data_IF_715291803100
#
_entry.id   IF_715291803100
#
_cell.length_a   1.000
_cell.length_b   1.000
_cell.length_c   1.000
_cell.angle_alpha   90.00
_cell.angle_beta   90.00
_cell.angle_gamma   90.00
#
_symmetry.space_group_name_H-M   'P 1'
#
loop_
_entity.id
_entity.type
_entity.pdbx_description
1 polymer ?
#
# COMPACT_ATOMS: atom_id res chain seq x y z
N UNK A 1 30.05 37.73 4.65
CA UNK A 1 28.97 36.89 3.47
C UNK A 1 28.87 35.16 3.32
N UNK A 2 27.78 35.08 4.09
CA UNK A 2 27.37 33.75 4.60
C UNK A 2 26.73 33.32 3.06
N UNK A 3 27.65 32.45 2.04
CA UNK A 3 27.33 31.73 1.32
C UNK A 3 26.61 30.03 1.50
N UNK A 4 25.05 30.59 1.96
CA UNK A 4 23.82 29.64 2.02
C UNK A 4 23.61 29.23 0.45
N UNK A 5 24.02 27.89 0.10
CA UNK A 5 23.48 27.15 -0.99
C UNK A 5 22.19 26.84 -0.85
N UNK A 6 21.03 27.67 -1.05
CA UNK A 6 19.76 27.79 -0.83
C UNK A 6 19.15 26.40 -1.84
N UNK A 7 19.02 25.43 -1.80
CA UNK A 7 17.69 24.43 -1.88
C UNK A 7 16.76 24.60 -1.06
N UNK A 8 15.56 25.78 -1.46
CA UNK A 8 14.20 25.56 -1.29
C UNK A 8 13.76 24.29 -0.14
N UNK A 9 13.55 24.34 0.85
CA UNK A 9 12.66 23.14 0.76
C UNK A 9 11.17 22.53 0.38
N UNK A 10 11.76 21.44 -0.05
CA UNK A 10 10.73 21.10 -0.57
C UNK A 10 9.16 20.41 -0.21
N UNK A 11 8.33 21.01 -0.03
CA UNK A 11 6.76 20.67 0.82
C UNK A 11 6.27 19.76 0.05
N UNK A 12 5.50 18.56 0.90
CA UNK A 12 4.41 17.62 0.30
C UNK A 12 3.14 17.93 1.20
N UNK A 13 2.02 18.24 0.01
CA UNK A 13 0.68 18.40 0.55
C UNK A 13 -0.01 17.03 0.26
N UNK A 14 -0.55 16.58 1.56
CA UNK A 14 -1.37 15.36 1.28
C UNK A 14 -3.01 15.49 1.75
N UNK A 15 -3.65 14.67 1.23
CA UNK A 15 -4.65 14.56 1.65
C UNK A 15 -5.29 14.19 2.04
N UNK A 16 -5.76 14.27 4.01
CA UNK A 16 -5.88 13.92 4.94
C UNK A 16 -7.27 13.71 5.02
N UNK A 17 -8.13 12.53 5.46
CA UNK A 17 -9.78 12.51 6.13
C UNK A 17 -9.61 13.04 6.98
N UNK A 18 -10.92 13.60 7.02
CA UNK A 18 -11.45 13.94 8.41
C UNK A 18 -11.80 12.95 9.38
N UNK A 19 -11.41 12.86 10.44
CA UNK A 19 -11.98 11.37 11.31
C UNK A 19 -12.52 11.45 12.76
N UNK A 20 -14.19 12.03 12.66
CA UNK A 20 -14.69 12.26 13.89
C UNK A 20 -15.83 11.46 14.46
N UNK A 21 -16.68 11.93 15.25
CA UNK A 21 -17.20 10.77 15.57
C UNK A 21 -18.49 10.25 15.05
N UNK A 22 -18.96 10.93 13.95
CA UNK A 22 -19.78 10.70 12.99
C UNK A 22 -19.50 9.96 11.53
N UNK A 23 -17.80 9.23 11.91
CA UNK A 23 -17.16 8.90 10.89
C UNK A 23 -17.34 7.33 11.05
N UNK A 24 -18.59 6.83 10.11
CA UNK A 24 -18.62 5.32 9.66
C UNK A 24 -17.60 4.54 8.97
N UNK A 25 -17.69 3.50 9.47
CA UNK A 25 -16.94 2.37 8.68
C UNK A 25 -17.81 1.89 7.55
N UNK A 26 -19.25 1.48 7.54
CA UNK A 26 -20.09 0.65 7.17
C UNK A 26 -19.40 -1.01 7.26
N UNK A 27 -20.33 -1.75 6.99
CA UNK A 27 -20.72 -2.78 6.72
C UNK A 27 -19.60 -3.46 5.50
N UNK A 28 -18.15 -3.64 5.45
CA UNK A 28 -17.42 -4.27 4.59
C UNK A 28 -18.20 -4.69 3.67
N UNK A 29 -18.93 -6.16 4.07
CA UNK A 29 -19.53 -7.12 2.99
C UNK A 29 -20.68 -6.58 2.28
N UNK A 30 -21.59 -5.34 2.42
CA UNK A 30 -22.15 -4.34 1.60
C UNK A 30 -21.46 -3.78 0.60
N UNK A 31 -20.42 -3.48 0.90
CA UNK A 31 -19.03 -2.53 0.45
C UNK A 31 -18.55 -3.58 -1.24
N UNK A 32 -17.91 -2.85 -2.46
CA UNK A 32 -17.89 -3.47 -3.47
C UNK A 32 -16.32 -4.17 -3.34
N UNK A 33 -15.89 -4.58 -4.09
CA UNK A 33 -14.53 -5.82 -3.67
C UNK A 33 -13.37 -4.58 -3.21
N UNK A 34 -12.50 -4.75 -2.62
CA UNK A 34 -11.46 -3.31 -2.19
C UNK A 34 -12.14 -1.96 -2.33
N UNK A 35 -13.05 -1.78 -2.02
CA UNK A 35 -13.57 -0.30 -2.07
C UNK A 35 -13.29 -0.18 -0.35
N UNK A 36 -13.04 1.10 -0.08
CA UNK A 36 -12.73 1.57 0.83
C UNK A 36 -14.04 2.48 1.83
N UNK A 37 -14.33 2.23 3.18
CA UNK A 37 -15.48 3.18 3.81
C UNK A 37 -15.98 4.62 3.08
N UNK A 38 -16.64 5.14 3.10
CA UNK A 38 -17.43 6.33 2.45
C UNK A 38 -16.79 7.11 3.66
N UNK A 39 -15.72 8.12 3.28
CA UNK A 39 -14.55 9.26 3.78
C UNK A 39 -15.77 10.47 3.68
N UNK A 40 -15.16 10.81 5.05
CA UNK A 40 -15.77 12.50 4.92
C UNK A 40 -14.86 13.15 3.84
N UNK A 41 -14.81 14.72 4.59
CA UNK A 41 -14.10 15.52 4.01
C UNK A 41 -12.64 15.06 3.67
N UNK A 42 -12.11 15.57 2.97
CA UNK A 42 -10.65 15.54 2.68
C UNK A 42 -9.91 16.81 2.93
N UNK A 43 -8.97 16.76 3.54
CA UNK A 43 -8.25 18.15 3.63
C UNK A 43 -6.89 18.07 3.62
N UNK A 44 -6.26 19.27 2.96
CA UNK A 44 -4.88 19.22 2.65
C UNK A 44 -4.32 19.37 3.66
N UNK A 45 -3.17 18.63 4.36
CA UNK A 45 -1.53 19.15 5.26
C UNK A 45 -0.46 18.90 4.17
N UNK A 46 0.50 20.08 4.87
CA UNK A 46 1.18 20.02 4.41
C UNK A 46 2.58 19.59 5.35
N UNK A 47 3.88 18.70 4.78
CA UNK A 47 4.79 18.60 5.68
C UNK A 47 6.34 19.08 4.86
N UNK A 48 7.35 18.92 5.73
CA UNK A 48 8.72 19.35 4.52
C UNK A 48 9.19 17.56 4.98
N UNK A 49 9.10 17.48 3.25
CA UNK A 49 10.32 16.32 2.60
C UNK A 49 11.59 15.96 2.88
N UNK A 50 11.98 15.22 3.22
CA UNK A 50 13.31 14.35 3.60
C UNK A 50 13.88 14.37 2.23
N UNK A 51 14.56 14.76 1.48
CA UNK A 51 15.60 13.77 0.34
C UNK A 51 16.44 13.05 0.84
N UNK A 52 15.88 11.13 0.29
CA UNK A 52 17.22 10.51 0.89
C UNK A 52 18.37 10.42 0.10
N UNK A 53 18.77 10.90 -0.90
CA UNK A 53 19.91 11.06 -2.13
C UNK A 53 21.13 11.22 -1.65
N UNK A 54 21.21 12.56 -0.55
CA UNK A 54 23.08 12.37 0.10
C UNK A 54 23.03 10.92 0.69
N UNK A 55 21.81 10.37 1.50
CA UNK A 55 22.05 8.92 2.19
C UNK A 55 22.43 7.45 1.42
N UNK A 56 22.05 7.55 0.08
CA UNK A 56 22.12 6.91 -1.17
C UNK A 56 23.38 6.98 -1.55
N UNK A 57 23.83 8.03 -1.43
CA UNK A 57 25.48 8.36 -1.77
C UNK A 57 26.31 8.02 -0.68
N UNK A 58 25.58 7.79 0.80
CA UNK A 58 27.06 7.16 1.42
C UNK A 58 27.27 5.68 1.59
N UNK A 59 28.67 5.50 1.39
CA UNK A 59 29.28 3.91 1.00
C UNK A 59 28.30 3.33 2.32
N UNK A 60 27.94 3.42 3.61
CA UNK A 60 27.55 2.48 4.92
C UNK A 60 25.98 2.25 4.14
N UNK A 61 25.60 2.89 3.55
CA UNK A 61 24.13 2.49 2.67
C UNK A 61 23.72 1.00 2.56
N UNK A 62 22.92 0.72 3.33
CA UNK A 62 22.20 -0.82 2.67
C UNK A 62 20.89 -0.64 2.78
N UNK A 63 20.31 -1.08 1.30
CA UNK A 63 19.14 -1.39 1.46
C UNK A 63 17.78 -2.04 2.92
N UNK A 64 18.72 -2.93 3.30
CA UNK A 64 18.12 -4.49 4.15
C UNK A 64 18.30 -3.33 5.70
N UNK A 65 19.47 -2.78 5.78
CA UNK A 65 19.47 -1.51 7.08
C UNK A 65 18.45 -0.75 6.90
N UNK A 66 18.44 -0.13 5.91
CA UNK A 66 17.27 1.52 5.75
C UNK A 66 16.06 0.59 6.00
N UNK A 67 15.49 -0.48 5.19
CA UNK A 67 14.19 -1.16 5.51
C UNK A 67 13.97 -1.73 7.34
N UNK A 68 14.81 -2.37 7.68
CA UNK A 68 15.20 -2.41 9.30
C UNK A 68 14.63 -1.32 10.15
N UNK A 69 15.23 0.12 9.52
CA UNK A 69 15.15 1.17 10.20
C UNK A 69 14.17 2.23 10.44
N UNK A 70 13.76 2.32 8.88
CA UNK A 70 12.56 2.80 8.44
C UNK A 70 11.42 2.46 7.64
N UNK A 71 11.46 1.00 7.62
CA UNK A 71 10.39 0.34 6.82
C UNK A 71 10.08 0.22 5.63
N UNK A 72 11.56 0.91 4.76
CA UNK A 72 11.51 0.72 3.34
C UNK A 72 13.04 1.14 2.63
N UNK A 73 13.77 0.62 1.92
CA UNK A 73 14.44 0.31 1.30
C UNK A 73 15.10 0.91 -0.33
N UNK A 74 16.25 1.03 -0.88
CA UNK A 74 16.45 2.07 -2.39
C UNK A 74 17.27 0.74 -2.82
N UNK A 75 16.84 -0.18 -4.02
CA UNK A 75 18.16 -1.46 -3.93
C UNK A 75 18.35 -0.72 -5.83
N UNK A 76 19.24 -0.74 -6.20
CA UNK A 76 20.16 -0.31 -7.74
C UNK A 76 19.62 -1.52 -7.98
N UNK A 77 18.30 -1.22 -9.47
CA UNK A 77 18.41 -3.32 -10.43
C UNK A 77 18.03 -2.45 -11.58
N UNK A 78 19.07 -2.78 -12.38
CA UNK A 78 17.86 -2.83 -13.72
C UNK A 78 17.20 -3.71 -14.42
N UNK A 79 16.23 -4.07 -14.70
CA UNK A 79 15.14 -4.99 -14.94
C UNK A 79 15.75 -5.35 -16.75
N UNK A 80 15.78 -6.41 -16.60
CA UNK A 80 16.03 -7.06 -18.04
C UNK A 80 14.83 -7.87 -19.18
N UNK A 81 13.47 -7.82 -17.70
CA UNK A 81 12.36 -7.72 -18.52
C UNK A 81 11.45 -7.19 -18.68
N UNK A 82 11.79 -6.22 -17.90
CA UNK A 82 10.97 -4.97 -18.33
C UNK A 82 10.09 -4.22 -19.65
N UNK A 83 11.61 -4.60 -20.44
CA UNK A 83 10.83 -3.63 -21.91
C UNK A 83 10.07 -4.36 -22.59
N UNK A 84 10.60 -6.27 -22.04
CA UNK A 84 9.42 -6.92 -22.99
C UNK A 84 7.95 -7.15 -22.78
N UNK A 85 7.64 -6.41 -21.61
CA UNK A 85 6.34 -6.64 -20.86
C UNK A 85 5.55 -5.38 -21.84
N UNK A 86 5.93 -4.10 -22.43
CA UNK A 86 4.86 -3.35 -23.11
C UNK A 86 4.45 -3.82 -24.30
N UNK A 87 3.58 -3.39 -24.41
CA UNK A 87 2.50 -3.94 -25.73
C UNK A 87 3.04 -2.33 -26.87
N UNK A 88 2.56 -2.83 -28.50
CA UNK A 88 3.16 -1.48 -29.07
C UNK A 88 2.29 -0.50 -29.09
N UNK A 89 1.27 0.00 -28.14
CA UNK A 89 0.69 1.00 -27.36
C UNK A 89 1.09 1.49 -26.51
N UNK A 90 2.32 1.59 -25.95
CA UNK A 90 3.23 1.45 -24.19
C UNK A 90 2.49 1.33 -23.34
N UNK A 91 1.61 0.45 -23.32
CA UNK A 91 0.99 -0.55 -22.22
C UNK A 91 1.50 -1.89 -21.67
N UNK A 92 1.76 -1.47 -20.33
CA UNK A 92 2.16 -2.74 -19.62
C UNK A 92 1.29 -4.16 -19.86
N UNK A 93 1.42 -5.15 -20.42
CA UNK A 93 1.01 -6.24 -20.69
C UNK A 93 0.82 -7.12 -19.43
N UNK A 94 -0.34 -7.34 -19.07
CA UNK A 94 -0.40 -8.43 -18.00
C UNK A 94 0.33 -9.61 -17.99
N UNK A 95 0.30 -10.45 -18.99
CA UNK A 95 0.66 -12.05 -19.05
C UNK A 95 2.46 -11.87 -19.19
N UNK A 96 2.70 -10.93 -20.40
CA UNK A 96 4.29 -10.49 -20.15
C UNK A 96 4.96 -10.02 -18.57
N UNK A 97 4.18 -9.32 -17.84
CA UNK A 97 4.41 -9.06 -16.83
C UNK A 97 4.70 -9.94 -15.75
N UNK A 98 3.62 -10.81 -15.93
CA UNK A 98 3.44 -12.47 -15.07
C UNK A 98 4.84 -13.28 -15.31
N UNK A 99 4.50 -13.20 -16.50
CA UNK A 99 6.01 -14.85 -16.97
C UNK A 99 7.28 -14.30 -17.16
N UNK A 100 7.49 -12.47 -17.23
CA UNK A 100 8.82 -12.64 -17.50
C UNK A 100 9.30 -11.41 -16.30
N UNK A 101 8.20 -10.21 -15.80
CA UNK A 101 9.16 -9.49 -14.76
C UNK A 101 8.76 -10.28 -13.48
N UNK A 102 7.90 -10.53 -13.28
CA UNK A 102 7.18 -11.07 -11.85
C UNK A 102 8.31 -12.38 -11.37
N UNK A 103 9.10 -12.78 -12.10
CA UNK A 103 10.13 -14.15 -11.70
C UNK A 103 11.28 -12.51 -11.57
N UNK A 104 11.71 -12.07 -12.13
CA UNK A 104 13.06 -11.52 -11.97
C UNK A 104 13.11 -10.34 -10.58
N UNK A 105 11.34 -9.87 -10.46
CA UNK A 105 11.08 -9.77 -9.14
C UNK A 105 11.33 -10.60 -7.88
N UNK A 106 11.02 -11.42 -8.17
CA UNK A 106 11.23 -12.23 -7.22
C UNK A 106 12.56 -12.74 -6.84
N UNK A 107 13.48 -13.21 -7.81
CA UNK A 107 14.63 -13.54 -7.85
C UNK A 107 14.90 -11.71 -7.12
N UNK A 108 14.96 -10.99 -7.61
CA UNK A 108 15.86 -10.11 -6.54
C UNK A 108 15.09 -9.80 -5.43
N UNK A 109 13.93 -10.25 -4.95
CA UNK A 109 13.76 -9.95 -2.96
C UNK A 109 14.30 -11.23 -2.54
N UNK A 110 14.38 -12.53 -3.32
CA UNK A 110 15.26 -13.04 -2.53
C UNK A 110 16.58 -13.16 -2.34
N UNK A 111 17.47 -12.50 -3.11
CA UNK A 111 18.37 -12.42 -3.02
C UNK A 111 18.88 -11.13 -1.94
N UNK A 112 17.94 -9.66 -2.02
CA UNK A 112 18.02 -9.07 -1.36
C UNK A 112 17.55 -8.94 0.33
N UNK A 113 16.85 -10.07 0.44
CA UNK A 113 16.41 -10.29 1.72
C UNK A 113 16.25 -11.54 1.94
N UNK A 114 16.96 -12.40 1.54
CA UNK A 114 17.50 -13.88 2.53
C UNK A 114 16.78 -14.48 1.74
N UNK A 115 15.18 -14.14 1.18
CA UNK A 115 13.89 -15.11 1.44
C UNK A 115 14.07 -16.76 0.91
N UNK A 116 13.59 -17.46 1.39
CA UNK A 116 13.10 -18.87 0.60
C UNK A 116 12.04 -18.74 -0.24
N UNK A 117 10.57 -18.29 0.16
CA UNK A 117 9.73 -18.24 -0.60
C UNK A 117 9.10 -16.63 -1.21
N UNK A 118 8.88 -16.24 -2.09
CA UNK A 118 8.16 -15.74 -2.63
C UNK A 118 7.08 -15.24 -3.33
N UNK A 119 6.06 -14.45 -3.13
CA UNK A 119 4.91 -15.48 -3.25
C UNK A 119 4.41 -14.09 -4.16
N UNK A 120 3.93 -13.51 -5.14
CA UNK A 120 3.43 -12.26 -5.74
C UNK A 120 1.80 -12.49 -5.41
N UNK A 121 1.33 -11.57 -4.73
CA UNK A 121 -0.31 -11.51 -4.85
C UNK A 121 -1.14 -10.90 -5.74
N UNK A 122 -0.44 -9.40 -6.21
CA UNK A 122 -1.12 -8.76 -7.63
C UNK A 122 0.12 -7.62 -7.47
N UNK A 123 -0.16 -6.92 -9.01
CA UNK A 123 0.02 -5.64 -9.08
C UNK A 123 -0.46 -4.74 -9.14
N UNK A 124 0.41 -3.39 -9.01
CA UNK A 124 -0.72 -1.99 -9.56
C UNK A 124 0.17 -1.08 -10.26
N UNK A 125 -0.20 -1.22 -11.48
CA UNK A 125 0.73 0.18 -12.30
C UNK A 125 -0.17 1.38 -11.77
N UNK A 126 0.87 2.34 -12.06
CA UNK A 126 0.20 3.31 -11.79
C UNK A 126 0.33 4.75 -12.62
N UNK A 127 -0.14 5.35 -13.30
CA UNK A 127 0.16 6.46 -14.33
C UNK A 127 -1.02 7.81 -13.70
N UNK A 128 -0.78 8.65 -13.54
CA UNK A 128 -1.30 10.29 -13.09
C UNK A 128 -2.02 10.75 -14.13
N UNK A 129 -2.86 11.56 -14.06
CA UNK A 129 -3.02 12.68 -15.25
C UNK A 129 -2.52 13.73 -14.94
N UNK A 130 -2.17 14.55 -16.04
CA UNK A 130 -1.83 16.07 -15.93
C UNK A 130 -2.16 17.29 -14.69
N UNK A 131 -1.13 17.77 -14.24
CA UNK A 131 -1.60 17.90 -13.04
C UNK A 131 -2.10 19.75 -13.58
N UNK A 132 -2.48 20.33 -12.65
CA UNK A 132 -3.21 19.98 -11.35
C UNK A 132 -4.47 18.36 -11.44
N UNK A 133 -4.19 17.73 -10.72
CA UNK A 133 -5.21 16.43 -10.69
C UNK A 133 -6.16 16.35 -8.79
N UNK A 134 -7.48 16.48 -9.35
CA UNK A 134 -8.37 16.34 -8.49
C UNK A 134 -8.24 15.00 -7.88
N UNK A 135 -7.67 14.87 -6.37
CA UNK A 135 -8.00 13.45 -6.13
C UNK A 135 -9.36 12.91 -6.27
N UNK A 136 -9.49 11.99 -6.74
CA UNK A 136 -10.37 10.89 -6.13
C UNK A 136 -10.75 9.32 -5.58
N UNK A 137 -11.46 9.22 -5.00
CA UNK A 137 -11.08 8.02 -3.70
C UNK A 137 -11.45 7.04 -4.44
N UNK A 138 -10.63 5.78 -4.49
CA UNK A 138 -10.92 4.80 -5.53
C UNK A 138 -12.24 4.30 -5.21
N UNK A 139 -13.01 3.82 -6.03
CA UNK A 139 -14.26 2.98 -5.95
C UNK A 139 -14.75 1.46 -5.79
N UNK A 140 -13.48 0.94 -5.58
CA UNK A 140 -13.01 -0.71 -5.46
C UNK A 140 -12.42 -0.96 -7.00
N UNK A 141 -11.91 -2.19 -7.03
CA UNK A 141 -11.86 -2.96 -8.13
C UNK A 141 -12.88 -2.38 -8.91
N UNK A 142 -12.25 -2.24 -10.58
CA UNK A 142 -13.25 -1.92 -11.54
C UNK A 142 -13.53 -3.62 -11.94
N UNK A 143 -15.03 -3.43 -12.30
CA UNK A 143 -15.40 -4.79 -13.03
C UNK A 143 -14.54 -4.96 -14.36
N UNK A 144 -13.99 -6.22 -14.46
CA UNK A 144 -13.68 -6.72 -15.80
C UNK A 144 -14.77 -6.13 -17.13
N UNK A 145 -14.95 -5.92 -17.88
CA UNK A 145 -15.85 -6.10 -19.65
C UNK A 145 -15.77 -6.92 -19.52
N UNK A 146 -17.11 -7.44 -19.56
CA UNK A 146 -18.05 -8.72 -20.00
C UNK A 146 -17.33 -8.83 -21.41
N UNK A 147 -16.76 -9.98 -21.16
CA UNK A 147 -16.53 -10.80 -22.50
C UNK A 147 -18.02 -10.59 -23.48
N UNK A 148 -18.93 -9.91 -23.47
CA UNK A 148 -19.90 -10.03 -24.46
C UNK A 148 -19.40 -10.48 -26.11
N UNK A 149 -20.34 -12.12 -26.57
CA UNK A 149 -19.90 -12.23 -27.49
C UNK A 149 -20.40 -11.57 -28.64
N UNK A 150 -19.36 -11.38 -29.78
CA UNK A 150 -19.32 -10.80 -31.14
C UNK A 150 -21.09 -10.77 -31.54
N UNK A 151 -21.60 -9.87 -31.93
CA UNK A 151 -22.61 -9.49 -33.22
C UNK A 151 -23.96 -8.58 -32.61
N UNK A 152 -24.05 -7.50 -33.73
CA UNK A 152 -25.00 -6.92 -34.00
C UNK A 152 -24.88 -5.58 -34.17
N UNK A 153 -24.67 -4.78 -35.02
CA UNK A 153 -24.30 -3.81 -35.54
C UNK A 153 -25.89 -2.48 -36.09
N UNK A 154 -25.39 -1.19 -35.78
CA UNK A 154 -25.96 0.08 -36.26
C UNK A 154 -26.93 0.35 -35.33
N UNK A 155 -27.93 1.40 -34.83
CA UNK A 155 -27.30 3.21 -35.62
C UNK A 155 -28.63 3.85 -34.50
N UNK A 156 -28.25 5.08 -34.54
CA UNK A 156 -29.33 6.19 -34.11
C UNK A 156 -29.14 7.30 -32.65
N UNK A 157 -28.99 8.42 -33.70
CA UNK A 157 -28.97 9.61 -33.61
C UNK A 157 -28.94 10.19 -32.02
N UNK A 158 -28.59 11.56 -32.02
CA UNK A 158 -28.23 12.50 -30.73
C UNK A 158 -29.54 13.43 -30.67
N UNK A 159 -29.99 13.31 -29.72
CA UNK A 159 -31.23 14.58 -29.00
C UNK A 159 -31.27 14.88 -28.36
N UNK A 160 -30.42 16.30 -27.59
CA UNK A 160 -30.68 17.02 -26.61
C UNK A 160 -31.61 17.03 -25.32
N UNK A 161 -31.63 17.15 -24.66
CA UNK A 161 -32.74 17.26 -23.94
C UNK A 161 -32.49 18.07 -22.31
N UNK A 162 -32.43 18.74 -22.14
CA UNK A 162 -31.85 19.44 -20.34
C UNK A 162 -33.39 19.35 -19.76
N UNK A 163 -33.25 18.78 -18.93
CA UNK A 163 -33.91 18.53 -17.42
C UNK A 163 -33.06 17.99 -16.23
N UNK A 164 -33.57 18.93 -15.34
CA UNK A 164 -33.16 18.52 -13.47
C UNK A 164 -32.69 17.25 -13.04
N UNK A 165 -31.93 17.04 -12.67
CA UNK A 165 -31.85 15.74 -12.29
C UNK A 165 -31.83 15.77 -10.83
N UNK A 166 -33.05 15.22 -10.19
CA UNK A 166 -33.61 14.81 -9.05
C UNK A 166 -32.81 13.66 -8.67
N UNK A 167 -31.96 13.63 -7.24
CA UNK A 167 -31.15 12.67 -6.57
C UNK A 167 -32.27 11.67 -6.81
N UNK A 168 -31.51 10.39 -7.27
CA UNK A 168 -32.19 9.17 -6.87
C UNK A 168 -31.13 8.22 -6.24
N UNK A 169 -31.59 7.85 -5.08
CA UNK A 169 -30.39 6.34 -4.21
C UNK A 169 -30.22 6.04 -5.14
N UNK A 170 -28.81 5.80 -5.14
CA UNK A 170 -28.28 5.04 -6.44
C UNK A 170 -27.93 3.75 -5.72
N UNK A 171 -28.89 2.77 -6.07
CA UNK A 171 -28.25 1.50 -5.42
C UNK A 171 -27.16 0.68 -6.29
N UNK A 172 -26.21 1.21 -5.86
CA UNK A 172 -24.59 0.34 -6.50
C UNK A 172 -25.20 -1.29 -6.60
N UNK A 173 -25.44 -0.88 -7.99
CA UNK A 173 -25.50 -2.54 -8.19
C UNK A 173 -23.88 -3.45 -7.86
N UNK A 174 -24.19 -5.02 -7.10
CA UNK A 174 -23.16 -5.29 -6.25
C UNK A 174 -22.18 -5.77 -7.00
N UNK A 175 -21.22 -5.53 -7.13
CA UNK A 175 -20.03 -6.15 -8.06
C UNK A 175 -20.28 -7.41 -8.48
N UNK A 176 -20.46 -8.22 -9.50
CA UNK A 176 -20.18 -9.69 -9.50
C UNK A 176 -18.92 -10.19 -9.46
N UNK A 177 -18.22 -11.47 -8.74
CA UNK A 177 -16.88 -11.99 -8.66
C UNK A 177 -16.93 -12.42 -10.63
N UNK A 178 -15.48 -11.91 -10.79
CA UNK A 178 -14.90 -12.51 -12.19
C UNK A 178 -14.74 -13.98 -12.34
N UNK A 179 -14.92 -14.98 -12.72
CA UNK A 179 -15.46 -16.35 -12.83
C UNK A 179 -13.73 -16.88 -13.23
N UNK A 180 -12.74 -15.68 -12.72
CA UNK A 180 -11.04 -16.14 -13.66
C UNK A 180 -10.60 -15.66 -12.12
N UNK A 181 -11.48 -14.50 -11.34
CA UNK A 181 -11.03 -14.15 -10.33
C UNK A 181 -9.68 -15.09 -9.20
N UNK A 182 -10.47 -16.53 -9.10
CA UNK A 182 -9.02 -17.28 -8.75
C UNK A 182 -8.56 -18.29 -9.41
N UNK A 183 -8.03 -17.40 -10.64
CA UNK A 183 -6.98 -18.17 -11.32
C UNK A 183 -5.95 -18.26 -10.79
N UNK A 184 -4.86 -18.53 -10.94
CA UNK A 184 -3.69 -18.95 -10.25
C UNK A 184 -2.80 -17.72 -10.29
N UNK A 185 -3.16 -16.83 -11.15
CA UNK A 185 -2.55 -15.83 -11.74
C UNK A 185 -2.26 -14.83 -10.87
N UNK A 186 -1.54 -13.92 -10.29
CA UNK A 186 -1.75 -12.41 -9.62
C UNK A 186 -1.53 -11.56 -10.78
N UNK A 187 -3.20 -10.62 -10.10
CA UNK A 187 -3.62 -9.44 -11.01
C UNK A 187 -3.09 -8.32 -11.00
N UNK A 188 -2.80 -7.53 -12.64
CA UNK A 188 -2.78 -6.21 -12.17
C UNK A 188 -4.01 -4.75 -12.31
N UNK A 189 -3.77 -4.06 -11.73
CA UNK A 189 -4.49 -3.10 -12.10
C UNK A 189 -4.09 -1.81 -11.75
N UNK A 190 -4.80 -0.80 -12.85
CA UNK A 190 -4.03 0.43 -12.74
C UNK A 190 -5.40 1.67 -11.81
N UNK A 191 -4.08 2.40 -11.05
CA UNK A 191 -4.75 3.38 -10.54
C UNK A 191 -3.88 4.98 -10.72
N UNK A 192 -4.68 6.08 -10.11
CA UNK A 192 -3.98 6.94 -10.32
C UNK A 192 -2.82 7.00 -8.16
N UNK A 193 -1.92 7.76 -8.61
CA UNK A 193 -1.05 7.82 -6.98
C UNK A 193 -2.04 8.14 -5.84
N UNK A 194 -1.69 7.55 -4.89
CA UNK A 194 -2.66 7.56 -3.74
C UNK A 194 -2.03 8.97 -2.67
N UNK A 195 -2.93 9.92 -2.97
CA UNK A 195 -2.55 11.67 -1.98
C UNK A 195 -3.16 11.25 -0.69
N UNK A 196 -3.86 10.16 -0.39
CA UNK A 196 -4.02 9.96 1.34
C UNK A 196 -3.06 8.82 1.87
N UNK A 197 -2.09 9.37 2.65
CA UNK A 197 -1.13 8.59 3.57
C UNK A 197 -2.04 7.08 4.34
N UNK A 198 -1.89 6.36 3.84
CA UNK A 198 -2.13 4.68 4.39
C UNK A 198 -1.27 3.58 4.84
N UNK A 199 -1.89 2.69 5.08
CA UNK A 199 -0.98 1.49 5.09
C UNK A 199 -2.16 0.22 4.33
N UNK A 200 -1.44 -0.92 3.41
CA UNK A 200 -1.94 -1.79 2.74
C UNK A 200 -2.19 -2.72 3.83
N UNK A 201 -1.76 -2.99 4.94
CA UNK A 201 -1.45 -3.82 6.01
C UNK A 201 -1.60 -3.84 7.58
N UNK A 202 -2.36 -4.01 8.06
CA UNK A 202 -1.87 -4.33 9.53
C UNK A 202 -1.86 -5.82 9.73
N UNK A 203 -1.18 -6.00 11.34
CA UNK A 203 -0.84 -7.39 11.76
C UNK A 203 -2.05 -8.29 11.23
N UNK A 204 -3.47 -7.58 11.43
CA UNK A 204 -4.35 -8.81 11.67
C UNK A 204 -4.64 -9.16 9.90
N UNK A 205 -4.34 -8.05 8.73
CA UNK A 205 -4.23 -8.95 7.72
C UNK A 205 -2.70 -9.66 6.98
N UNK A 206 -1.90 -9.48 7.82
CA UNK A 206 -0.84 -9.98 7.34
C UNK A 206 -1.06 -11.23 7.93
N UNK A 207 -1.74 -11.77 9.02
CA UNK A 207 -2.01 -12.91 9.76
C UNK A 207 -3.08 -13.55 8.58
N UNK A 208 -4.05 -12.75 8.29
CA UNK A 208 -5.35 -13.24 6.84
C UNK A 208 -4.96 -13.48 5.92
N UNK A 209 -3.88 -12.92 5.41
CA UNK A 209 -3.32 -13.32 4.24
C UNK A 209 -2.59 -14.84 4.23
N UNK A 210 -1.95 -15.40 4.98
CA UNK A 210 -1.12 -16.21 5.22
C UNK A 210 -2.37 -17.01 5.17
N UNK A 211 -3.53 -16.90 5.76
CA UNK A 211 -4.62 -17.99 5.51
C UNK A 211 -5.62 -17.93 4.48
N UNK A 212 -5.75 -16.83 3.67
CA UNK A 212 -6.94 -16.85 3.16
C UNK A 212 -6.35 -16.11 1.68
N UNK A 213 -5.46 -15.31 1.76
CA UNK A 213 -4.91 -15.38 0.08
C UNK A 213 -4.49 -15.81 -1.07
N UNK A 214 -4.33 -16.84 -0.90
CA UNK A 214 -3.95 -18.18 -2.28
C UNK A 214 -3.76 -19.63 -1.47
N UNK A 215 -3.54 -20.65 -1.99
CA UNK A 215 -3.32 -21.95 -1.36
C UNK A 215 -1.85 -22.08 -1.42
N UNK A 216 -1.05 -21.23 -2.49
CA UNK A 216 0.66 -21.58 -2.48
C UNK A 216 0.99 -21.19 -1.07
N UNK A 217 0.64 -19.84 -0.51
CA UNK A 217 0.63 -19.09 0.40
C UNK A 217 0.16 -19.84 1.66
N UNK A 218 -0.66 -20.34 2.19
CA UNK A 218 -1.04 -20.97 3.12
C UNK A 218 -0.21 -22.64 3.16
N UNK A 219 -0.12 -23.12 1.88
CA UNK A 219 0.69 -24.12 2.60
C UNK A 219 2.01 -24.39 2.77
N UNK A 220 2.66 -22.81 1.92
CA UNK A 220 4.03 -22.70 2.70
C UNK A 220 3.78 -22.37 4.00
N UNK A 221 3.14 -21.34 4.69
CA UNK A 221 2.93 -21.27 5.65
C UNK A 221 2.31 -22.18 7.07
N UNK A 222 2.19 -23.32 6.26
CA UNK A 222 1.78 -23.94 7.39
C UNK A 222 3.15 -24.82 7.33
N UNK A 223 3.77 -25.33 6.31
CA UNK A 223 4.72 -26.16 6.07
C UNK A 223 6.20 -25.65 7.16
N UNK A 224 6.20 -23.85 6.91
CA UNK A 224 7.12 -23.01 7.45
C UNK A 224 6.73 -22.88 8.98
N UNK A 225 5.87 -23.35 9.41
CA UNK A 225 5.22 -23.17 11.20
C UNK A 225 4.80 -22.07 11.29
N UNK A 226 4.58 -20.57 10.21
CA UNK A 226 4.28 -19.58 10.58
C UNK A 226 2.67 -19.66 11.37
N UNK A 227 1.71 -21.21 10.84
CA UNK A 227 0.62 -21.38 10.97
C UNK A 227 0.16 -21.60 12.86
N UNK A 228 1.35 -22.70 12.69
CA UNK A 228 1.38 -23.67 14.07
C UNK A 228 1.92 -22.73 15.02
N UNK A 229 2.93 -21.32 15.01
CA UNK A 229 3.42 -20.61 15.95
C UNK A 229 1.93 -19.60 16.37
N UNK A 230 1.03 -19.20 15.32
CA UNK A 230 0.38 -18.71 15.89
C UNK A 230 -1.33 -19.25 16.41
N UNK A 231 -1.41 -20.18 15.87
CA UNK A 231 -2.56 -21.12 16.44
C UNK A 231 -2.42 -21.39 17.89
N UNK A 232 -0.82 -21.97 18.65
CA UNK A 232 -0.39 -22.24 19.26
C UNK A 232 -0.62 -21.14 20.45
N UNK A 233 -0.53 -20.22 19.88
CA UNK A 233 -0.57 -18.59 20.90
C UNK A 233 -1.87 -18.57 21.29
N UNK A 234 -2.47 -18.85 20.52
CA UNK A 234 -4.38 -18.45 20.76
C UNK A 234 -4.85 -19.97 20.91
N UNK A 235 -4.05 -20.86 21.36
CA UNK A 235 -5.21 -22.25 21.39
C UNK A 235 -6.22 -22.36 23.01
N UNK A 236 -5.60 -21.51 24.10
CA UNK A 236 -6.03 -21.27 24.96
C UNK A 236 -6.98 -19.86 25.22
N UNK A 237 -7.25 -19.91 23.84
CA UNK A 237 -8.49 -18.06 24.28
C UNK A 237 -9.75 -18.67 23.28
N UNK A 238 -10.74 -18.14 23.67
CA UNK A 238 -11.90 -18.59 22.88
C UNK A 238 -11.82 -17.88 21.41
N UNK A 239 -11.01 -17.04 20.74
CA UNK A 239 -10.57 -16.58 19.69
C UNK A 239 -9.30 -17.30 18.86
N UNK A 240 -9.86 -17.30 17.64
CA UNK A 240 -8.86 -17.36 16.39
C UNK A 240 -7.36 -16.52 16.43
N UNK A 241 -6.34 -16.83 15.33
CA UNK A 241 -5.62 -15.79 15.35
C UNK A 241 -6.17 -15.17 14.32
N UNK A 242 -7.33 -15.30 13.33
CA UNK A 242 -7.68 -14.27 12.32
C UNK A 242 -8.68 -13.40 12.77
N UNK A 243 -9.01 -13.29 14.35
CA UNK A 243 -10.09 -12.59 14.95
C UNK A 243 -9.20 -11.40 15.38
N UNK A 244 -9.51 -9.95 16.25
CA UNK A 244 -8.86 -8.78 15.74
C UNK A 244 -8.23 -8.82 17.48
N UNK A 245 -9.53 -9.63 18.49
CA UNK A 245 -8.86 -9.83 19.64
C UNK A 245 -7.43 -10.56 19.99
N UNK A 246 -6.91 -11.15 19.01
CA UNK A 246 -5.57 -11.76 19.03
C UNK A 246 -4.33 -10.92 18.95
N UNK A 247 -4.85 -9.84 18.33
CA UNK A 247 -3.95 -8.91 17.66
C UNK A 247 -2.41 -8.24 19.06
N UNK A 248 -3.17 -8.20 20.25
CA UNK A 248 -2.04 -7.92 21.28
C UNK A 248 -1.86 -8.70 21.92
N UNK A 249 -2.16 -10.02 21.96
CA UNK A 249 -1.47 -11.49 22.60
C UNK A 249 -0.84 -11.67 21.58
N UNK A 250 -0.87 -12.04 20.06
CA UNK A 250 0.39 -12.28 19.14
C UNK A 250 1.08 -11.18 19.21
N UNK A 251 1.54 -10.37 18.57
CA UNK A 251 2.48 -8.99 19.04
C UNK A 251 3.20 -9.29 19.82
N UNK A 252 2.25 -9.46 21.19
CA UNK A 252 3.84 -10.21 22.64
C UNK A 252 4.21 -10.89 22.54
N UNK A 253 3.66 -11.94 22.02
CA UNK A 253 4.14 -13.32 21.90
C UNK A 253 5.07 -13.74 21.10
N UNK A 254 4.33 -13.20 19.51
CA UNK A 254 5.13 -14.21 18.47
C UNK A 254 6.75 -14.03 18.48
N UNK A 255 7.52 -13.40 18.95
CA UNK A 255 9.14 -12.96 18.77
C UNK A 255 9.41 -13.30 19.90
N UNK A 256 8.99 -14.07 20.85
CA UNK A 256 9.71 -14.93 22.09
C UNK A 256 10.61 -13.50 22.57
N UNK A 257 10.22 -12.41 23.09
CA UNK A 257 10.54 -10.87 24.03
C UNK A 257 11.89 -11.69 25.03
N UNK A 258 11.76 -12.43 25.50
CA UNK A 258 12.42 -12.35 26.85
C UNK A 258 13.94 -13.13 26.26
N UNK A 259 13.77 -13.97 24.67
CA UNK A 259 14.66 -14.90 24.50
C UNK A 259 15.44 -14.28 23.49
N UNK A 260 14.73 -12.72 22.78
CA UNK A 260 14.88 -12.25 21.67
C UNK A 260 14.94 -12.99 20.55
N UNK A 261 14.30 -14.52 20.57
CA UNK A 261 14.12 -15.06 19.50
C UNK A 261 13.20 -14.77 18.58
N UNK A 262 13.39 -14.52 16.92
CA UNK A 262 11.79 -14.22 16.41
C UNK A 262 11.33 -15.65 16.06
N UNK A 263 9.96 -15.60 15.85
CA UNK A 263 9.32 -16.34 15.51
C UNK A 263 9.34 -16.55 13.94
N UNK A 264 8.94 -17.81 13.52
CA UNK A 264 8.74 -17.88 11.83
C UNK A 264 8.36 -16.77 10.74
N UNK A 265 9.71 -16.21 10.24
CA UNK A 265 9.41 -15.20 10.10
C UNK A 265 8.31 -14.72 8.42
N UNK A 266 8.05 -14.53 8.58
CA UNK A 266 6.89 -13.56 7.62
C UNK A 266 6.76 -12.01 7.10
N UNK A 267 6.88 -11.30 6.02
CA UNK A 267 6.32 -10.05 5.97
C UNK A 267 5.49 -10.05 4.39
N UNK A 268 5.14 -8.76 4.43
CA UNK A 268 4.37 -8.43 3.08
C UNK A 268 5.36 -7.08 2.77
N UNK A 269 5.92 -6.88 1.10
CA UNK A 269 6.21 -5.84 0.81
C UNK A 269 5.77 -5.36 -0.62
N UNK A 270 5.79 -4.02 -0.90
CA UNK A 270 5.63 -3.61 -1.95
C UNK A 270 6.86 -3.28 -2.95
N UNK A 271 7.23 -3.78 -3.77
CA UNK A 271 8.34 -3.91 -4.83
C UNK A 271 7.97 -2.92 -5.77
N UNK A 272 8.51 -1.51 -5.39
CA UNK A 272 7.98 -0.67 -6.37
C UNK A 272 8.97 0.14 -7.61
N UNK A 273 8.74 0.38 -8.63
CA UNK A 273 9.77 0.65 -9.55
C UNK A 273 8.97 1.68 -10.06
N UNK A 274 10.14 2.84 -10.82
CA UNK A 274 9.59 3.91 -11.58
C UNK A 274 10.15 3.34 -13.07
N UNK A 275 8.72 3.49 -13.88
CA UNK A 275 8.93 3.40 -15.18
C UNK A 275 9.96 4.51 -16.19
N UNK A 276 9.32 5.34 -15.62
CA UNK A 276 10.50 6.73 -16.06
C UNK A 276 11.05 7.64 -14.64
N UNK A 277 11.96 8.89 -15.23
CA UNK A 277 12.63 9.14 -13.96
C UNK A 277 11.52 10.10 -13.48
N UNK A 278 11.16 10.54 -12.36
CA UNK A 278 10.15 10.77 -11.59
C UNK A 278 10.40 12.16 -11.39
N UNK A 279 9.79 12.60 -11.80
CA UNK A 279 9.74 14.30 -11.96
C UNK A 279 8.44 15.09 -11.09
N UNK A 280 7.18 14.35 -10.83
CA UNK A 280 6.40 14.04 -10.41
C UNK A 280 5.68 13.29 -9.43
N UNK A 281 4.71 13.55 -8.60
CA UNK A 281 4.28 12.53 -7.76
C UNK A 281 5.29 11.62 -7.21
N UNK A 282 6.13 11.79 -6.05
CA UNK A 282 7.14 11.01 -5.98
C UNK A 282 6.11 10.57 -4.53
N UNK A 283 6.85 8.91 -4.62
CA UNK A 283 6.51 8.09 -3.27
C UNK A 283 7.17 8.54 -2.05
N UNK A 284 6.35 8.68 -1.43
CA UNK A 284 6.74 9.36 0.30
C UNK A 284 6.47 8.42 0.91
N UNK A 285 7.33 8.52 2.30
CA UNK A 285 7.41 7.28 3.90
C UNK A 285 7.30 8.29 4.97
N UNK A 286 6.89 7.84 5.59
CA UNK A 286 7.10 8.37 7.41
C UNK A 286 7.15 7.14 8.06
N UNK A 287 8.29 6.57 8.66
CA UNK A 287 9.04 5.20 9.09
C UNK A 287 7.73 5.16 10.38
N UNK A 288 7.53 3.80 10.90
CA UNK A 288 7.13 3.84 12.28
C UNK A 288 7.77 2.93 12.85
N UNK A 289 7.63 2.37 14.44
CA UNK A 289 7.90 1.11 14.83
C UNK A 289 6.69 0.75 15.51
N UNK A 290 5.37 1.44 15.61
CA UNK A 290 4.06 0.79 16.38
C UNK A 290 4.20 0.05 17.80
N UNK A 291 3.36 0.08 18.76
CA UNK A 291 2.35 0.68 19.26
C UNK A 291 2.51 0.68 20.89
N UNK A 292 1.84 1.86 21.66
CA UNK A 292 0.51 2.78 21.41
C UNK A 292 1.04 3.55 20.60
N UNK A 293 0.91 3.99 18.76
CA UNK A 293 0.86 5.45 18.53
C UNK A 293 0.22 6.08 19.57
N UNK A 294 0.83 7.06 20.41
CA UNK A 294 0.47 8.36 20.56
C UNK A 294 -0.08 8.84 19.59
N UNK A 295 -1.28 9.08 19.33
CA UNK A 295 -1.63 10.72 18.17
C UNK A 295 -0.93 11.81 18.20
N UNK A 296 0.52 11.81 18.13
CA UNK A 296 1.11 12.83 18.40
C UNK A 296 0.36 13.53 16.97
N UNK A 297 0.48 15.13 17.33
CA UNK A 297 0.12 16.43 16.67
C UNK A 297 -1.35 16.19 15.91
N UNK A 298 -2.19 15.32 16.78
CA UNK A 298 -3.78 15.19 16.20
C UNK A 298 -4.36 14.77 14.86
N UNK A 299 -3.11 13.32 14.60
CA UNK A 299 -3.46 12.92 13.38
C UNK A 299 -4.01 11.34 14.37
N UNK A 300 -5.21 10.91 13.41
CA UNK A 300 -6.00 10.04 13.78
C UNK A 300 -5.59 8.51 13.03
N UNK A 301 -5.22 7.80 13.25
CA UNK A 301 -5.04 6.28 12.56
C UNK A 301 -6.38 5.64 12.64
N UNK A 302 -6.79 5.85 11.39
CA UNK A 302 -8.28 4.88 10.92
C UNK A 302 -8.20 3.85 10.11
N UNK A 303 -7.88 2.64 11.17
CA UNK A 303 -8.42 1.10 10.30
C UNK A 303 -9.90 1.23 9.91
N UNK A 304 -9.41 0.27 8.78
CA UNK A 304 -10.95 0.07 8.39
C UNK A 304 -10.53 -1.45 7.51
N UNK A 305 -11.79 -2.27 7.30
CA UNK A 305 -11.57 -3.41 6.30
C UNK A 305 -12.46 -3.52 4.79
N UNK A 306 -11.84 -4.26 4.43
CA UNK A 306 -12.60 -4.43 2.69
C UNK A 306 -12.91 -5.65 2.70
N UNK A 307 -13.72 -6.07 2.37
CA UNK A 307 -13.95 -7.37 1.69
C UNK A 307 -12.88 -7.58 0.17
N UNK A 308 -11.92 -8.83 0.01
CA UNK A 308 -11.25 -9.28 -1.03
C UNK A 308 -11.65 -10.84 -1.16
N UNK A 309 -11.50 -11.11 -2.27
CA UNK A 309 -11.57 -12.31 -2.87
C UNK A 309 -10.68 -13.65 -1.84
N UNK A 310 -10.86 -14.69 -1.50
CA UNK A 310 -10.09 -15.27 -1.34
C UNK A 310 -10.42 -16.84 -1.75
N UNK A 311 -9.80 -18.04 -2.18
CA UNK A 311 -10.24 -19.39 -3.00
C UNK A 311 -11.25 -19.90 -2.39
N UNK A 312 -12.13 -20.24 -2.92
CA UNK A 312 -13.24 -21.30 -2.26
C UNK A 312 -12.82 -22.45 -0.83
N UNK A 313 -11.24 -23.22 -1.65
CA UNK A 313 -10.95 -24.27 -0.44
C UNK A 313 -10.37 -23.18 0.87
N UNK A 314 -10.07 -22.49 0.47
CA UNK A 314 -10.12 -21.48 1.98
C UNK A 314 -10.95 -20.58 2.66
N UNK A 315 -12.65 -21.05 2.32
CA UNK A 315 -13.07 -20.16 2.96
C UNK A 315 -13.73 -18.80 1.97
N UNK A 316 -13.09 -18.69 0.89
CA UNK A 316 -14.11 -18.05 0.09
C UNK A 316 -13.35 -16.65 0.13
N UNK A 317 -14.64 -15.41 -0.01
CA UNK A 317 -14.25 -14.02 0.26
C UNK A 317 -13.56 -13.61 1.87
N UNK A 318 -12.66 -12.96 2.08
CA UNK A 318 -12.47 -12.46 3.36
C UNK A 318 -12.66 -10.86 4.08
N UNK A 319 -12.23 -10.59 5.13
CA UNK A 319 -11.79 -9.31 5.51
C UNK A 319 -10.49 -9.11 5.51
N UNK A 320 -9.43 -8.10 4.42
CA UNK A 320 -8.18 -7.39 4.71
C UNK A 320 -8.68 -6.22 5.46
N UNK A 321 -7.60 -5.72 6.69
CA UNK A 321 -7.94 -4.36 7.21
C UNK A 321 -7.02 -3.61 6.56
N UNK A 322 -6.97 -2.45 6.29
CA UNK A 322 -6.32 -1.02 5.94
C UNK A 322 -6.20 -0.36 7.36
N UNK A 323 -5.69 0.59 7.11
CA UNK A 323 -5.23 2.11 7.64
C UNK A 323 -5.28 3.25 6.75
N UNK A 324 -6.13 4.42 7.02
CA UNK A 324 -5.62 5.84 6.85
C UNK A 324 -5.44 6.55 7.86
N UNK A 325 -4.20 7.78 7.84
CA UNK A 325 -4.10 8.63 8.67
C UNK A 325 -4.68 9.71 8.18
N UNK A 326 -5.40 9.87 9.32
CA UNK A 326 -6.76 11.24 8.84
C UNK A 326 -6.62 12.26 10.38
N UNK A 327 -7.03 13.60 10.23
CA UNK A 327 -7.01 14.21 11.27
C UNK A 327 -8.43 14.48 11.97
N UNK A 328 -8.35 14.78 12.96
CA UNK A 328 -9.95 15.25 13.74
C UNK A 328 -10.59 16.14 13.21
N UNK A 329 -10.33 17.21 12.88
CA UNK A 329 -10.87 18.51 12.11
C UNK A 329 -10.62 18.71 11.14
N UNK A 330 -11.37 19.78 10.09
CA UNK A 330 -11.33 20.17 9.12
C UNK A 330 -9.70 21.18 9.25
N UNK A 331 -9.97 22.15 10.14
CA UNK A 331 -9.12 23.27 10.87
C UNK A 331 -7.94 22.52 11.64
N UNK A 332 -7.07 23.55 11.28
CA UNK A 332 -5.75 23.22 11.98
C UNK A 332 -5.67 24.12 13.46
N UNK A 333 -6.02 23.19 14.53
CA UNK A 333 -6.17 24.27 15.96
C UNK A 333 -4.50 25.58 15.82
N UNK A 334 -5.11 26.45 16.63
CA UNK A 334 -3.98 27.45 16.34
C UNK A 334 -2.90 27.07 17.51
N UNK A 335 -2.78 26.54 17.96
CA UNK A 335 -1.48 25.40 19.02
C UNK A 335 -0.86 24.62 17.91
N UNK A 336 -1.15 24.17 16.87
CA UNK A 336 -0.77 23.66 15.78
C UNK A 336 -0.14 24.21 14.65
N UNK A 337 0.25 25.93 14.86
CA UNK A 337 0.58 26.52 14.02
C UNK A 337 2.16 26.33 14.19
N UNK A 338 2.83 26.66 12.89
CA UNK A 338 4.13 25.59 12.01
C UNK A 338 5.53 26.78 13.37
N UNK A 339 5.05 27.46 14.29
CA UNK A 339 5.90 28.30 15.13
C UNK A 339 6.00 27.30 15.90
N UNK A 340 5.39 26.23 16.63
CA UNK A 340 5.39 25.23 17.46
C UNK A 340 5.97 24.05 17.26
N UNK A 341 5.56 23.35 15.81
CA UNK A 341 5.76 21.78 15.65
C UNK A 341 6.99 21.47 15.90
N UNK A 342 7.23 21.07 17.06
CA UNK A 342 8.61 20.14 17.59
C UNK A 342 8.03 18.50 17.33
N UNK A 343 7.29 18.18 17.16
CA UNK A 343 6.79 16.53 16.80
C UNK A 343 6.05 16.06 15.39
N UNK A 344 5.80 16.80 14.51
CA UNK A 344 5.46 16.23 13.25
C UNK A 344 6.20 15.00 12.23
N UNK A 345 4.89 13.92 11.75
CA UNK A 345 5.62 12.74 11.61
C UNK A 345 7.00 13.47 10.58
N UNK A 346 8.32 12.65 10.21
CA UNK A 346 9.48 12.97 9.02
C UNK A 346 8.74 12.29 7.65
N UNK A 347 8.71 13.29 6.73
CA UNK A 347 8.64 12.28 5.47
C UNK A 347 9.56 12.55 4.54
N UNK A 348 10.02 11.06 3.80
CA UNK A 348 11.27 10.89 3.32
C UNK A 348 10.72 10.65 1.73
N UNK A 349 11.65 11.05 0.79
CA UNK A 349 11.20 10.65 -0.58
C UNK A 349 13.08 10.35 -0.85
N UNK A 350 12.74 10.00 -2.17
CA UNK A 350 14.35 10.57 -3.12
C UNK A 350 13.90 11.54 -4.52
N UNK A 351 14.29 12.40 -4.34
CA UNK A 351 14.35 13.23 -5.86
C UNK A 351 14.31 12.64 -6.71
N UNK A 352 13.77 13.03 -8.16
CA UNK A 352 14.43 12.80 -9.51
C UNK A 352 14.46 10.95 -9.67
N UNK A 353 13.52 10.50 -9.10
CA UNK A 353 14.12 8.65 -8.87
C UNK A 353 14.39 8.15 -10.10
N UNK A 354 15.36 7.36 -10.36
CA UNK A 354 15.52 6.85 -11.99
C UNK A 354 15.24 5.40 -12.04
N UNK A 355 14.55 4.75 -13.14
CA UNK A 355 14.29 3.53 -13.38
C UNK A 355 14.58 2.25 -12.80
N UNK A 356 16.03 2.61 -12.46
CA UNK A 356 16.62 1.58 -11.81
C UNK A 356 17.02 1.63 -10.22
N UNK A 357 16.28 2.13 -9.54
CA UNK A 357 15.96 3.02 -8.01
C UNK A 357 14.91 2.56 -8.04
N UNK A 358 14.88 0.57 -7.42
CA UNK A 358 13.46 -0.20 -7.18
C UNK A 358 13.06 0.13 -5.38
N UNK A 359 12.60 0.58 -4.96
CA UNK A 359 11.99 0.86 -3.62
C UNK A 359 11.55 -0.36 -2.98
N UNK A 360 11.85 -1.04 -2.02
CA UNK A 360 11.60 -1.98 -1.60
C UNK A 360 10.63 -1.55 -0.18
N UNK A 361 9.43 -1.88 -0.46
CA UNK A 361 8.81 -0.80 1.30
C UNK A 361 7.71 -2.33 2.44
N UNK A 362 8.09 -2.20 3.41
CA UNK A 362 7.39 -2.83 4.11
C UNK A 362 5.83 -2.68 3.91
N UNK A 363 5.14 -3.29 3.83
CA UNK A 363 3.80 -3.34 4.06
C UNK A 363 3.73 -4.17 5.53
N UNK A 364 4.11 -5.64 5.65
CA UNK A 364 4.35 -5.94 7.11
C UNK A 364 5.51 -6.87 7.77
N UNK A 365 5.81 -6.79 8.67
CA UNK A 365 6.98 -7.56 8.62
C UNK A 365 7.18 -7.99 10.32
N UNK A 366 6.78 -9.88 10.43
CA UNK A 366 6.42 -9.96 11.86
C UNK A 366 7.53 -10.06 12.48
N UNK A 367 8.65 -10.07 12.10
CA UNK A 367 9.55 -9.56 12.91
C UNK A 367 9.84 -7.92 14.06
N UNK A 368 8.75 -7.08 13.21
CA UNK A 368 8.57 -5.69 13.59
C UNK A 368 7.51 -5.68 15.16
N UNK A 369 7.21 -7.20 15.34
CA UNK A 369 5.78 -7.19 16.40
C UNK A 369 6.66 -7.44 17.86
N UNK A 370 6.08 -6.72 18.78
CA UNK A 370 6.77 -6.79 20.15
C UNK A 370 7.14 -4.82 20.29
N UNK A 371 7.12 -4.83 21.34
CA UNK A 371 7.43 -3.67 22.01
C UNK A 371 8.70 -3.18 22.41
N UNK A 372 9.59 -4.42 22.08
CA UNK A 372 11.00 -4.06 22.17
C UNK A 372 11.87 -4.38 20.77
N UNK A 373 10.77 -4.24 19.69
CA UNK A 373 10.97 -4.84 18.51
C UNK A 373 12.23 -3.85 17.73
N UNK A 374 13.27 -4.19 17.38
CA UNK A 374 14.55 -3.47 16.94
C UNK A 374 14.19 -3.50 15.04
N UNK A 375 12.76 -3.52 14.67
CA UNK A 375 12.68 -3.85 13.20
C UNK A 375 11.27 -2.50 12.94
N UNK A 376 11.57 -1.71 12.69
CA UNK A 376 10.62 -0.31 11.90
C UNK A 376 9.24 -1.30 11.39
N UNK A 377 7.84 -1.14 12.36
CA UNK A 377 6.57 -1.28 11.73
C UNK A 377 6.77 -0.14 10.01
N UNK A 378 5.70 -1.41 9.35
CA UNK A 378 5.39 -0.71 8.32
C UNK A 378 4.90 1.12 8.10
N UNK A 379 5.85 1.62 7.17
CA UNK A 379 5.85 2.93 6.83
C UNK A 379 4.24 3.74 6.50
N UNK A 380 3.57 4.54 6.94
CA UNK A 380 3.07 5.40 6.28
C UNK A 380 3.38 5.87 4.80
N UNK A 381 2.49 5.59 3.81
CA UNK A 381 2.59 5.68 2.56
C UNK A 381 1.93 6.77 1.78
N UNK A 382 2.42 7.52 0.70
CA UNK A 382 1.56 8.51 -0.02
C UNK A 382 2.63 8.87 -1.68
N UNK A 383 1.92 9.61 -2.08
CA UNK A 383 1.77 10.19 -2.95
C UNK A 383 1.91 11.90 -3.13
N UNK A 384 2.07 12.58 -2.41
CA UNK A 384 1.74 14.37 -2.01
C UNK A 384 2.02 14.92 -3.13
N UNK A 385 1.12 16.06 -3.39
CA UNK A 385 1.85 17.57 -4.22
C UNK A 385 3.26 17.48 -3.86
N UNK A 386 3.68 18.25 -4.49
CA UNK A 386 5.08 18.64 -4.61
C UNK A 386 5.03 20.22 -5.25
N UNK A 387 4.09 20.71 -5.40
CA UNK A 387 3.85 22.17 -5.65
C UNK A 387 4.70 22.36 -7.13
N UNK A 388 5.47 23.91 -7.26
CA UNK A 388 6.57 23.83 -8.31
C UNK A 388 7.69 23.12 -8.49
N UNK A 389 7.87 22.16 -7.50
CA UNK A 389 8.88 21.50 -6.99
C UNK A 389 8.71 20.21 -8.21
N UNK A 390 7.32 19.97 -8.63
CA UNK A 390 6.89 18.86 -9.80
C UNK A 390 7.29 19.34 -10.95
N UNK A 391 7.73 18.56 -11.92
CA UNK A 391 7.82 18.30 -13.39
C UNK A 391 6.48 18.45 -14.10
N UNK A 392 6.90 18.47 -15.19
CA UNK A 392 5.96 18.41 -16.22
C UNK A 392 5.01 17.13 -16.20
N UNK A 393 5.59 15.93 -16.55
CA UNK A 393 5.38 14.48 -16.81
C UNK A 393 4.77 14.07 -15.74
N UNK A 394 3.64 13.42 -15.56
CA UNK A 394 3.12 11.80 -14.52
C UNK A 394 4.31 11.10 -14.16
N UNK A 395 4.53 10.72 -12.58
CA UNK A 395 4.91 9.39 -12.54
C UNK A 395 4.09 8.57 -13.53
N UNK A 396 5.51 7.61 -14.01
CA UNK A 396 4.65 6.27 -14.59
C UNK A 396 5.66 4.90 -13.30
N UNK A 397 4.92 3.94 -12.85
CA UNK A 397 5.54 2.93 -12.27
C UNK A 397 4.50 1.86 -12.08
N UNK A 398 5.54 0.92 -11.08
CA UNK A 398 4.54 -0.62 -11.45
C UNK A 398 5.27 -0.73 -9.62
N UNK A 399 3.78 -1.18 -8.64
CA UNK A 399 4.02 -2.11 -7.52
C UNK A 399 3.86 -3.21 -7.27
N UNK A 400 4.94 -4.23 -7.57
CA UNK A 400 4.83 -5.60 -7.41
C UNK A 400 4.43 -6.22 -5.55
N UNK A 401 3.56 -6.48 -5.33
CA UNK A 401 2.92 -6.72 -3.88
C UNK A 401 3.01 -8.52 -3.53
N UNK A 402 4.58 -8.61 -2.81
CA UNK A 402 4.74 -9.79 -2.30
C UNK A 402 4.38 -10.67 -0.70
N UNK A 403 4.55 -11.68 -0.92
CA UNK A 403 4.41 -11.94 0.51
C UNK A 403 5.32 -13.01 0.62
N UNK A 404 6.28 -13.16 1.53
CA UNK A 404 7.83 -13.64 1.63
C UNK A 404 7.75 -13.98 2.62
N UNK A 405 8.45 -15.61 2.67
CA UNK A 405 8.30 -16.33 3.77
C UNK A 405 10.16 -17.06 4.22
N UNK A 406 10.38 -16.94 5.17
CA UNK A 406 11.96 -17.94 5.39
C UNK A 406 12.07 -19.33 5.75
#
# INVERSE_FOLDING_TARGET
MDSTNGTTQVLGQYMHPVVDQNSERGDPWQRNYGAPPPMGDLVPRTSPLIDIRPLLSDPGYTAVGHLKSHGFGVVKHRSASLESCYTDKGEIDEEAAASAYYPEIKELVAKTLGAKYVHVTHSVFRRGARAPEPFKMPTGLKPLPSVTATGGSKQGDKETSTEKAEEKPTIQAQQSKPADYWSSRPRMSTSTPARVPHLDFTPISARRTLRFQSQEIYKTAVERGMIAAEDTICQNHPFRPSDKESDSLIAEQYNHSESGRLGPRYAAYSIWRPLKKVARDPLTFSPRKEMPVSADCGMVHWQYENKVPGPPELGGDWLKEFAMLGVKAKEVPPEQSPRHANTCSKWYYVSAQETDEVLFVQLFDSASLGVDSQHAGAPWHASPEIGAAAGDEPRESIDVRVVVLW
#
